data_IF_542488303164
#
_entry.id   IF_542488303164
#
_cell.length_a   1.000
_cell.length_b   1.000
_cell.length_c   1.000
_cell.angle_alpha   90.00
_cell.angle_beta   90.00
_cell.angle_gamma   90.00
#
_symmetry.space_group_name_H-M   'P 1'
#
loop_
_entity.id
_entity.type
_entity.pdbx_description
1 polymer ?
#
# COMPACT_ATOMS: atom_id res chain seq x y z
N UNK A 1 17.89 3.93 -9.42
CA UNK A 1 17.55 4.86 -9.95
C UNK A 1 16.18 4.99 -9.33
N UNK A 2 15.21 6.07 -8.76
CA UNK A 2 14.32 5.97 -7.94
C UNK A 2 12.90 6.80 -8.91
N UNK A 3 13.58 6.79 -10.21
CA UNK A 3 12.78 7.77 -11.19
C UNK A 3 11.04 7.00 -11.29
N UNK A 4 10.05 8.09 -11.35
CA UNK A 4 8.88 7.85 -10.97
C UNK A 4 8.37 7.27 -9.80
N UNK A 5 8.94 7.55 -8.42
CA UNK A 5 8.74 6.97 -7.07
C UNK A 5 8.86 8.31 -6.09
N UNK A 6 7.79 8.57 -5.80
CA UNK A 6 7.51 9.32 -4.47
C UNK A 6 8.05 9.51 -3.24
N UNK A 7 8.35 10.04 -2.36
CA UNK A 7 7.90 9.67 -1.12
C UNK A 7 6.51 10.18 -0.43
N UNK A 8 6.62 9.19 0.16
CA UNK A 8 5.11 9.42 1.00
C UNK A 8 5.10 9.06 2.87
N UNK A 9 4.19 10.04 3.91
CA UNK A 9 3.85 9.46 4.80
C UNK A 9 2.53 9.09 4.81
N UNK A 10 2.09 7.65 5.85
CA UNK A 10 0.66 7.22 6.22
C UNK A 10 0.39 8.56 7.48
N UNK A 11 -1.31 7.86 7.34
CA UNK A 11 -1.76 8.73 8.48
C UNK A 11 -0.98 7.58 10.18
N UNK A 12 -1.04 6.53 9.75
CA UNK A 12 0.00 5.76 10.78
C UNK A 12 1.49 6.29 10.96
N UNK A 13 2.25 7.12 10.49
CA UNK A 13 3.39 7.32 10.81
C UNK A 13 4.59 6.79 9.96
N UNK A 14 4.18 6.02 9.27
CA UNK A 14 4.88 4.91 8.44
C UNK A 14 5.23 5.83 6.80
N UNK A 15 6.50 5.27 6.90
CA UNK A 15 7.22 6.49 5.62
C UNK A 15 8.07 5.27 4.72
N UNK A 16 7.44 5.65 3.30
CA UNK A 16 7.86 4.68 2.27
C UNK A 16 7.78 5.78 0.97
N UNK A 17 8.14 4.70 -0.46
CA UNK A 17 8.20 5.16 -1.46
C UNK A 17 7.33 4.49 -2.71
N UNK A 18 6.63 5.22 -2.94
CA UNK A 18 5.22 5.00 -3.65
C UNK A 18 5.20 4.69 -5.02
N UNK A 19 4.36 4.51 -6.36
CA UNK A 19 4.51 5.33 -7.47
C UNK A 19 4.18 6.84 -7.32
N UNK A 20 4.27 7.19 -8.41
CA UNK A 20 4.55 9.13 -8.55
C UNK A 20 2.52 9.47 -8.77
N UNK A 21 2.08 8.26 -9.01
CA UNK A 21 0.42 7.82 -9.52
C UNK A 21 -0.33 8.08 -7.96
N UNK A 22 0.69 7.86 -7.01
CA UNK A 22 -0.07 8.15 -5.72
C UNK A 22 -0.48 9.31 -5.18
N UNK A 23 -1.82 9.42 -4.56
CA UNK A 23 -2.94 10.37 -3.98
C UNK A 23 -2.83 10.43 -2.35
N UNK A 24 -3.49 11.79 -2.07
CA UNK A 24 -4.25 11.16 -1.01
C UNK A 24 -5.36 10.51 -0.76
N UNK A 25 -5.60 10.07 0.19
CA UNK A 25 -6.73 8.77 0.37
C UNK A 25 -6.24 7.55 -0.31
N UNK A 26 -5.21 7.38 -0.89
CA UNK A 26 -5.34 5.84 -1.59
C UNK A 26 -4.67 5.11 -0.12
N UNK A 27 -4.92 3.84 0.02
CA UNK A 27 -4.63 3.11 0.85
C UNK A 27 -3.36 2.11 0.58
N UNK A 28 -2.63 2.36 1.41
CA UNK A 28 -1.31 0.87 1.35
C UNK A 28 -1.81 0.10 2.40
N UNK A 29 -2.04 -1.67 1.39
CA UNK A 29 -2.17 -2.62 2.07
C UNK A 29 -0.88 -3.73 1.41
N UNK A 30 -0.82 -5.02 2.20
CA UNK A 30 -0.26 -6.10 1.96
C UNK A 30 -1.77 -6.96 0.81
N UNK A 31 -0.92 -7.23 0.03
CA UNK A 31 -1.73 -8.77 -0.76
C UNK A 31 -1.65 -9.93 -0.18
N UNK A 32 -2.31 -10.47 0.78
CA UNK A 32 -1.64 -11.89 0.81
C UNK A 32 -0.86 -12.86 -0.17
N UNK A 33 0.25 -13.35 0.49
CA UNK A 33 1.14 -14.48 -0.76
C UNK A 33 1.93 -13.31 -1.49
N UNK A 34 2.23 -11.43 -1.63
CA UNK A 34 2.66 -10.42 -2.01
C UNK A 34 3.84 -10.55 -0.74
N UNK A 35 5.31 -9.66 -1.66
CA UNK A 35 6.02 -9.73 -1.03
C UNK A 35 6.30 -8.33 -0.86
N UNK A 36 5.81 -7.15 -1.14
CA UNK A 36 5.85 -5.65 -1.21
C UNK A 36 4.38 -5.34 -0.65
N UNK A 37 4.40 -4.08 -0.47
CA UNK A 37 3.16 -3.50 -0.01
C UNK A 37 2.61 -2.60 -1.92
N UNK A 38 1.31 -2.14 -1.56
CA UNK A 38 0.51 -1.94 -2.78
C UNK A 38 -0.36 -0.79 -2.29
N UNK A 39 0.05 0.36 -3.19
CA UNK A 39 -1.09 1.45 -2.70
C UNK A 39 -2.45 0.76 -4.02
N UNK A 40 -3.51 1.08 -3.14
CA UNK A 40 -5.17 0.98 -3.80
C UNK A 40 -5.82 1.97 -3.57
N UNK A 41 -6.45 2.15 -4.62
CA UNK A 41 -7.28 3.75 -5.17
C UNK A 41 -8.90 2.79 -4.79
N UNK A 42 -9.77 3.29 -3.21
CA UNK A 42 -10.75 2.66 -3.09
C UNK A 42 -11.71 3.85 -4.08
N UNK A 43 -12.80 3.27 -4.75
CA UNK A 43 -13.56 3.61 -5.84
C UNK A 43 -15.39 3.65 -5.34
N UNK A 44 -15.86 4.56 -5.84
CA UNK A 44 -17.45 4.58 -4.73
C UNK A 44 -18.30 3.21 -5.22
N UNK A 45 -17.86 2.51 -6.33
CA UNK A 45 -18.74 1.46 -6.43
C UNK A 45 -18.01 -0.13 -5.67
N UNK A 46 -17.24 0.24 -4.84
CA UNK A 46 -16.53 -0.92 -4.04
C UNK A 46 -15.27 -1.89 -4.38
N UNK A 47 -15.23 -1.60 -5.65
CA UNK A 47 -13.66 -1.66 -6.08
C UNK A 47 -12.55 -0.85 -5.77
N UNK A 48 -11.27 -1.41 -5.80
CA UNK A 48 -9.98 -0.88 -5.92
C UNK A 48 -8.91 -0.94 -7.35
N UNK A 49 -8.99 0.60 -7.18
CA UNK A 49 -7.97 0.39 -8.76
C UNK A 49 -6.38 -0.08 -7.98
N UNK A 50 -5.30 -0.80 -8.57
CA UNK A 50 -4.51 -1.12 -8.52
C UNK A 50 -3.56 0.21 -9.43
N UNK A 51 -2.73 0.63 -8.05
CA UNK A 51 -2.32 1.89 -8.73
C UNK A 51 -0.73 1.56 -8.79
N UNK A 52 0.10 0.76 -8.35
CA UNK A 52 1.43 0.42 -8.12
C UNK A 52 1.82 -0.31 -6.83
N UNK A 53 3.04 -0.93 -6.61
CA UNK A 53 3.88 -1.17 -5.78
C UNK A 53 4.12 -0.34 -4.56
N UNK A 54 4.80 -0.47 -3.55
CA UNK A 54 5.49 0.53 -3.04
C UNK A 54 6.40 -0.20 -1.59
N UNK A 55 7.45 0.41 -1.18
CA UNK A 55 8.18 0.45 -0.34
C UNK A 55 7.68 0.84 0.88
N UNK A 56 7.67 0.30 2.11
CA UNK A 56 6.74 0.66 3.71
C UNK A 56 8.45 0.30 4.56
N UNK A 57 9.13 1.17 4.76
CA UNK A 57 9.97 1.47 5.70
C UNK A 57 9.41 0.54 7.37
N UNK A 58 10.40 -0.52 8.04
CA UNK A 58 9.88 -1.21 8.85
C UNK A 58 9.13 -1.93 8.71
N UNK A 59 8.52 -2.18 7.59
CA UNK A 59 7.37 -3.20 7.29
C UNK A 59 7.51 -4.03 5.90
N UNK A 60 8.70 -4.51 5.91
CA UNK A 60 9.10 -5.28 4.52
C UNK A 60 9.01 -6.72 5.44
N UNK A 61 9.94 -7.49 4.60
CA UNK A 61 10.59 -8.85 5.23
C UNK A 61 9.52 -9.87 6.48
N UNK A 62 8.15 -9.75 5.81
CA UNK A 62 7.10 -10.52 6.83
C UNK A 62 6.84 -9.76 8.47
N UNK A 63 7.32 -8.71 7.96
CA UNK A 63 7.05 -7.55 9.48
C UNK A 63 5.64 -7.14 9.49
N UNK A 64 4.64 -6.94 8.21
CA UNK A 64 3.48 -6.55 8.12
C UNK A 64 2.70 -7.74 8.43
N UNK A 65 3.14 -9.12 7.88
CA UNK A 65 1.79 -10.25 8.43
C UNK A 65 2.33 -10.48 10.20
N UNK A 66 2.91 -9.94 10.85
CA UNK A 66 3.16 -10.57 12.45
C UNK A 66 2.16 -8.96 13.15
N UNK A 67 1.93 -8.12 12.36
CA UNK A 67 1.55 -7.32 13.46
C UNK A 67 0.17 -7.39 13.36
N UNK A 68 -0.67 -7.61 14.29
CA UNK A 68 -1.70 -7.65 14.73
C UNK A 68 -2.75 -6.15 14.58
N UNK A 69 -1.81 -5.04 14.58
CA UNK A 69 -2.68 -4.13 13.94
C UNK A 69 -3.30 -4.11 13.08
N UNK A 70 -3.30 -4.75 11.95
CA UNK A 70 -3.94 -4.99 10.36
C UNK A 70 -5.04 -6.14 10.08
N UNK A 71 -6.38 -5.32 10.34
CA UNK A 71 -6.94 -6.61 9.32
C UNK A 71 -7.33 -6.76 8.09
N UNK A 72 -7.22 -8.35 7.79
CA UNK A 72 -7.85 -8.80 6.80
C UNK A 72 -8.92 -8.61 6.12
N UNK A 73 -8.89 -8.34 5.24
CA UNK A 73 -10.52 -7.96 4.02
C UNK A 73 -10.09 -8.70 2.75
N UNK A 74 -11.36 -9.51 2.08
CA UNK A 74 -11.32 -9.08 1.04
C UNK A 74 -11.70 -7.99 -0.01
N UNK A 75 -10.92 -7.59 -1.02
CA UNK A 75 -10.80 -6.54 -1.82
C UNK A 75 -11.17 -6.99 -3.25
N UNK A 76 -12.06 -6.40 -4.11
CA UNK A 76 -11.76 -6.72 -5.64
C UNK A 76 -11.03 -5.39 -6.70
N UNK A 77 -10.53 -5.87 -7.39
CA UNK A 77 -9.03 -5.57 -7.91
C UNK A 77 -10.11 -5.17 -9.64
N UNK A 78 -9.65 -3.42 -9.74
CA UNK A 78 -10.53 -3.40 -11.55
C UNK A 78 -9.30 -2.97 -12.45
#
# INVERSE_FOLDING_TARGET
>A
MTFGRRLFETSRGFIGLGPAAAQIDDEISLLLGGQVWYVLRNRKDGHHEFIGECYVHGMMDGQGCEDESFSIRDIVLV
#
